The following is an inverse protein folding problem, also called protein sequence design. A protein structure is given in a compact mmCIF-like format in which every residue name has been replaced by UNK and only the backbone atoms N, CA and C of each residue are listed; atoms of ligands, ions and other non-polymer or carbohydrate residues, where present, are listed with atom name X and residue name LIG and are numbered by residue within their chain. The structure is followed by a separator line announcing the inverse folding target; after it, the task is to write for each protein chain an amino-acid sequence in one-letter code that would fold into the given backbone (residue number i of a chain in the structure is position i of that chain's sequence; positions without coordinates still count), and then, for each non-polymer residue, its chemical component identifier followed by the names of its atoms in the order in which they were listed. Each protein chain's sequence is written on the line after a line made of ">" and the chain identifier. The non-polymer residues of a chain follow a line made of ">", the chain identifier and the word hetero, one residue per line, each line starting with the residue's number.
data_IF_741828147800
#
_entry.id   IF_741828147800
#
_cell.length_a   1.000
_cell.length_b   1.000
_cell.length_c   1.000
_cell.angle_alpha   90.00
_cell.angle_beta   90.00
_cell.angle_gamma   90.00
#
_symmetry.space_group_name_H-M   'P 1'
#
loop_
_entity.id
_entity.type
_entity.pdbx_description
1 polymer ?
#
# COMPACT_ATOMS: atom_id res chain seq x y z
N UNK A 1 61.30 4.99 46.98
CA UNK A 1 61.61 6.39 47.61
C UNK A 1 62.10 6.78 46.26
N UNK A 2 61.87 8.04 46.07
CA UNK A 2 60.44 8.92 46.42
C UNK A 2 60.12 9.53 45.43
N UNK A 3 58.51 9.27 45.24
CA UNK A 3 57.83 11.22 46.31
C UNK A 3 57.60 11.92 45.35
N UNK A 4 56.48 12.79 44.62
CA UNK A 4 55.68 12.40 45.47
C UNK A 4 54.01 13.12 44.62
N UNK A 5 52.55 13.17 44.78
CA UNK A 5 51.86 14.04 44.80
C UNK A 5 51.89 15.20 45.66
N UNK A 6 51.52 16.53 45.59
CA UNK A 6 50.09 17.24 46.09
C UNK A 6 49.47 18.10 45.24
N UNK A 7 48.45 18.20 45.43
CA UNK A 7 47.61 19.47 45.35
C UNK A 7 47.13 20.42 44.26
N UNK A 8 46.52 21.22 43.82
CA UNK A 8 45.11 21.13 44.69
C UNK A 8 43.86 21.88 43.91
N UNK A 9 42.93 21.86 43.45
CA UNK A 9 41.80 22.55 43.72
C UNK A 9 41.17 23.33 42.66
N UNK A 10 39.90 23.06 41.49
CA UNK A 10 39.13 24.10 40.93
C UNK A 10 37.64 22.94 40.81
N UNK A 11 36.86 23.33 41.33
CA UNK A 11 35.55 23.24 40.86
C UNK A 11 34.66 24.20 40.35
N UNK A 12 34.31 23.24 39.34
CA UNK A 12 33.10 24.36 38.68
C UNK A 12 31.81 23.22 37.58
N UNK A 13 30.93 22.77 38.65
CA UNK A 13 29.51 22.65 38.35
C UNK A 13 28.57 22.46 37.28
N UNK A 14 28.24 21.47 37.33
CA UNK A 14 27.27 21.12 35.97
C UNK A 14 26.27 22.22 36.09
N UNK A 15 25.82 22.12 34.91
CA UNK A 15 24.31 22.96 34.25
C UNK A 15 23.66 22.03 33.57
N UNK A 16 22.63 21.29 34.36
CA UNK A 16 21.69 20.75 34.07
C UNK A 16 20.59 21.51 32.92
N UNK A 17 20.65 21.34 31.54
CA UNK A 17 19.50 22.70 31.04
C UNK A 17 18.26 21.82 31.33
N UNK A 18 17.08 22.55 31.46
CA UNK A 18 15.45 22.20 32.05
C UNK A 18 14.81 21.51 30.86
N UNK A 19 13.82 20.55 30.96
CA UNK A 19 13.09 19.97 29.95
C UNK A 19 12.08 20.76 30.23
N UNK A 20 11.90 21.42 29.07
CA UNK A 20 10.53 22.11 28.68
C UNK A 20 9.00 21.01 28.34
N UNK A 21 8.42 21.26 29.58
CA UNK A 21 6.87 20.45 29.55
C UNK A 21 6.03 21.22 28.56
N UNK A 22 5.65 20.12 27.73
CA UNK A 22 4.56 20.78 26.55
C UNK A 22 3.47 20.18 26.68
N UNK A 23 2.88 20.96 27.64
CA UNK A 23 0.80 20.80 28.10
C UNK A 23 0.51 20.33 26.98
N UNK A 24 0.00 18.91 27.29
CA UNK A 24 -1.51 18.39 26.62
C UNK A 24 -2.79 19.13 26.37
N UNK A 25 -3.06 19.68 25.22
CA UNK A 25 -3.83 20.51 24.58
C UNK A 25 -4.94 19.36 23.76
N UNK A 26 -5.56 18.32 24.89
CA UNK A 26 -6.70 17.55 23.99
C UNK A 26 -7.76 19.14 23.58
N UNK A 27 -7.92 19.41 22.30
CA UNK A 27 -9.16 20.28 21.46
C UNK A 27 -9.92 18.90 20.87
N UNK A 28 -10.96 18.52 21.08
CA UNK A 28 -11.43 17.97 19.98
C UNK A 28 -12.25 18.60 18.75
N UNK A 29 -12.19 18.32 17.97
CA UNK A 29 -12.74 19.02 16.85
C UNK A 29 -12.62 17.57 15.81
N UNK A 30 -14.74 17.50 15.30
CA UNK A 30 -14.25 16.83 14.24
C UNK A 30 -13.56 17.81 13.33
N UNK A 31 -13.09 16.96 12.26
CA UNK A 31 -12.90 17.65 10.98
C UNK A 31 -14.07 17.53 10.08
N UNK A 32 -14.58 18.70 9.57
CA UNK A 32 -15.74 18.96 8.64
C UNK A 32 -15.33 18.10 7.15
N UNK A 33 -16.52 17.19 7.00
CA UNK A 33 -16.13 16.68 5.35
C UNK A 33 -15.75 17.42 3.99
N UNK A 34 -14.48 17.17 3.91
CA UNK A 34 -14.15 17.82 2.82
C UNK A 34 -14.54 16.98 1.87
N UNK A 35 -14.80 17.22 0.81
CA UNK A 35 -15.51 16.70 -0.95
C UNK A 35 -14.61 16.92 -1.24
N UNK A 36 -13.69 15.91 -1.32
CA UNK A 36 -12.83 15.97 -2.69
C UNK A 36 -13.34 15.60 -3.56
N UNK A 37 -13.27 16.31 -4.83
CA UNK A 37 -13.46 16.59 -6.02
C UNK A 37 -12.94 15.34 -6.52
N UNK A 38 -13.06 14.43 -7.66
CA UNK A 38 -13.15 13.44 -8.26
C UNK A 38 -11.86 14.57 -9.32
N UNK A 39 -10.56 13.67 -9.31
CA UNK A 39 -9.64 13.75 -10.67
C UNK A 39 -10.01 12.82 -11.86
N UNK A 40 -11.14 13.35 -12.65
CA UNK A 40 -11.32 12.45 -13.93
C UNK A 40 -10.33 12.62 -14.92
N UNK A 41 -10.62 11.33 -15.09
CA UNK A 41 -9.39 10.96 -16.67
C UNK A 41 -9.60 12.08 -17.11
N UNK A 42 -8.34 12.49 -17.61
CA UNK A 42 -8.58 13.73 -18.94
C UNK A 42 -8.63 12.77 -20.22
N UNK A 43 -9.70 13.25 -20.95
CA UNK A 43 -10.06 12.48 -22.23
C UNK A 43 -8.96 12.61 -23.05
N UNK A 44 -8.68 11.44 -24.29
CA UNK A 44 -7.40 11.94 -24.72
C UNK A 44 -8.83 12.36 -26.11
N UNK A 45 -7.71 13.22 -26.85
CA UNK A 45 -8.34 13.79 -28.43
C UNK A 45 -8.12 12.15 -29.37
N UNK A 46 -9.43 12.22 -29.89
CA UNK A 46 -9.42 11.07 -31.31
C UNK A 46 -8.48 12.03 -32.66
N UNK A 47 -7.51 11.30 -32.77
CA UNK A 47 -6.83 11.72 -33.87
C UNK A 47 -7.29 10.41 -34.92
N UNK A 48 -7.55 11.05 -35.90
CA UNK A 48 -7.90 10.44 -37.27
C UNK A 48 -6.78 10.50 -38.52
N UNK A 49 -6.04 9.32 -38.57
CA UNK A 49 -4.79 8.93 -39.01
C UNK A 49 -4.73 8.00 -39.74
N UNK A 50 -5.17 7.78 -41.18
CA UNK A 50 -4.66 6.50 -42.71
C UNK A 50 -3.33 5.60 -42.08
N UNK A 51 -3.30 4.94 -41.91
CA UNK A 51 -2.20 4.20 -42.43
C UNK A 51 -2.28 2.55 -42.11
N UNK A 52 -2.77 1.75 -42.59
CA UNK A 52 -2.67 1.16 -44.03
C UNK A 52 -1.55 -0.11 -43.99
N UNK A 53 -2.47 -1.78 -43.74
CA UNK A 53 -1.61 -2.79 -44.47
C UNK A 53 -3.03 -3.90 -43.77
N UNK A 54 -3.35 -4.76 -44.55
CA UNK A 54 -4.07 -5.91 -44.82
C UNK A 54 -3.03 -7.02 -43.81
N UNK A 55 -4.23 -7.70 -42.56
CA UNK A 55 -4.08 -9.08 -42.42
C UNK A 55 -5.69 -9.62 -42.47
N UNK A 56 -5.80 -10.53 -43.53
CA UNK A 56 -7.28 -11.06 -43.75
C UNK A 56 -7.16 -12.37 -42.95
N UNK A 57 -8.25 -12.37 -42.65
CA UNK A 57 -8.97 -13.41 -41.58
C UNK A 57 -10.57 -14.06 -41.91
N UNK A 58 -11.17 -14.75 -42.47
CA UNK A 58 -12.44 -15.06 -43.03
C UNK A 58 -13.78 -14.59 -41.95
N UNK A 59 -14.89 -14.42 -42.71
CA UNK A 59 -15.72 -14.55 -41.64
C UNK A 59 -16.81 -15.24 -42.88
N UNK A 60 -17.75 -16.48 -42.28
CA UNK A 60 -18.70 -16.44 -42.51
C UNK A 60 -19.92 -16.13 -42.10
N UNK A 61 -21.24 -15.88 -42.64
CA UNK A 61 -22.45 -15.17 -42.30
C UNK A 61 -23.31 -15.93 -41.71
N UNK A 62 -23.82 -15.34 -40.77
CA UNK A 62 -25.34 -15.71 -40.17
C UNK A 62 -26.47 -14.64 -39.94
N UNK A 63 -27.66 -14.86 -40.22
CA UNK A 63 -28.60 -13.95 -40.93
C UNK A 63 -29.26 -13.47 -39.72
N UNK A 64 -30.18 -11.91 -39.60
CA UNK A 64 -31.08 -11.95 -40.06
C UNK A 64 -31.59 -11.50 -38.22
N UNK A 65 -32.33 -10.02 -38.56
CA UNK A 65 -33.32 -9.39 -37.49
C UNK A 65 -33.31 -8.00 -37.86
N UNK A 66 -34.31 -7.56 -38.38
CA UNK A 66 -34.63 -6.16 -38.31
C UNK A 66 -36.05 -5.66 -37.36
N UNK A 67 -35.87 -4.28 -36.70
CA UNK A 67 -36.77 -3.79 -36.15
C UNK A 67 -36.16 -2.33 -36.04
N UNK A 68 -37.67 -1.52 -36.69
CA UNK A 68 -37.41 -0.37 -36.90
C UNK A 68 -37.46 1.18 -35.84
N UNK A 69 -37.63 2.36 -35.99
CA UNK A 69 -37.07 3.30 -34.66
C UNK A 69 -38.37 4.24 -34.62
N UNK A 70 -38.39 4.67 -33.25
CA UNK A 70 -39.41 5.60 -32.80
C UNK A 70 -38.89 6.50 -31.34
N UNK A 71 -38.64 7.71 -31.74
CA UNK A 71 -39.72 8.96 -32.51
C UNK A 71 -39.41 10.50 -31.36
N UNK A 72 -39.26 11.32 -31.58
CA UNK A 72 -38.57 12.00 -31.68
C UNK A 72 -38.59 13.24 -30.87
N UNK A 73 -38.42 14.18 -29.73
CA UNK A 73 -38.52 15.01 -28.78
C UNK A 73 -39.67 15.86 -29.58
N UNK A 74 -40.11 16.96 -27.71
CA UNK A 74 -39.53 18.35 -28.05
C UNK A 74 -38.90 18.95 -27.22
N UNK A 75 -38.74 20.18 -27.54
CA UNK A 75 -37.76 21.05 -26.77
C UNK A 75 -38.32 22.05 -25.72
N UNK A 76 -37.84 22.39 -24.61
CA UNK A 76 -37.86 23.79 -23.85
C UNK A 76 -36.82 24.46 -23.01
N UNK A 77 -36.74 25.41 -23.94
CA UNK A 77 -35.36 26.52 -23.53
C UNK A 77 -35.58 26.92 -22.08
N UNK A 78 -34.02 27.98 -21.62
CA UNK A 78 -33.52 27.58 -20.35
C UNK A 78 -33.79 29.40 -19.63
N UNK A 79 -34.16 29.47 -18.50
CA UNK A 79 -33.86 30.85 -17.60
C UNK A 79 -33.00 30.94 -17.39
N UNK A 80 -32.45 31.98 -17.39
CA UNK A 80 -31.68 33.10 -17.16
C UNK A 80 -31.67 33.68 -15.90
N UNK A 81 -30.28 33.86 -14.69
CA UNK A 81 -29.74 34.61 -13.80
C UNK A 81 -30.71 35.52 -13.57
N UNK A 82 -31.22 35.78 -12.14
CA UNK A 82 -30.56 37.30 -11.40
C UNK A 82 -29.82 37.00 -9.99
N UNK A 83 -28.78 38.18 -10.77
CA UNK A 83 -27.86 38.76 -9.21
C UNK A 83 -28.89 38.99 -8.44
N UNK A 84 -28.80 39.26 -6.95
CA UNK A 84 -28.43 40.51 -5.99
C UNK A 84 -27.75 40.15 -5.39
N UNK A 85 -26.50 40.83 -4.92
CA UNK A 85 -25.27 41.43 -3.74
C UNK A 85 -26.28 41.55 -2.70
N UNK A 86 -25.55 40.79 -1.50
CA UNK A 86 -25.31 41.96 -0.47
C UNK A 86 -24.02 41.31 0.55
N UNK A 87 -23.08 42.63 1.03
CA UNK A 87 -22.15 42.62 1.64
C UNK A 87 -22.40 43.49 2.71
N UNK A 88 -21.60 43.54 4.30
CA UNK A 88 -21.53 43.94 5.39
C UNK A 88 -22.66 43.84 6.18
N UNK A 89 -22.03 44.24 7.64
CA UNK A 89 -21.23 44.40 8.14
C UNK A 89 -21.59 43.74 9.60
N UNK A 90 -20.95 43.37 10.59
CA UNK A 90 -21.08 43.13 12.25
C UNK A 90 -21.49 44.53 13.24
N UNK A 91 -21.10 44.40 14.19
CA UNK A 91 -20.66 43.76 15.42
C UNK A 91 -21.43 43.99 16.60
N UNK A 92 -20.87 43.41 18.01
CA UNK A 92 -21.66 43.34 19.33
C UNK A 92 -22.70 42.82 19.74
N UNK A 93 -22.61 42.34 21.25
CA UNK A 93 -21.75 41.54 22.40
C UNK A 93 -22.35 41.30 23.39
N UNK A 94 -21.52 40.96 24.45
CA UNK A 94 -21.32 40.37 25.93
C UNK A 94 -22.19 39.22 26.04
N UNK A 95 -21.70 38.15 27.25
CA UNK A 95 -21.70 37.82 28.59
C UNK A 95 -23.08 37.66 28.75
N UNK A 96 -23.04 36.05 29.47
CA UNK A 96 -23.38 35.86 30.38
C UNK A 96 -22.71 34.09 30.80
N UNK A 97 -21.92 34.28 32.33
CA UNK A 97 -21.24 33.13 33.14
C UNK A 97 -22.54 32.22 33.56
N UNK A 98 -22.60 31.08 33.48
CA UNK A 98 -23.10 30.31 34.47
C UNK A 98 -22.42 29.04 34.98
N UNK A 99 -21.92 28.66 35.78
CA UNK A 99 -20.79 27.61 36.65
C UNK A 99 -21.80 26.10 37.05
N UNK A 100 -21.15 24.84 37.20
CA UNK A 100 -21.55 23.83 36.93
C UNK A 100 -22.63 22.94 37.72
N UNK A 101 -23.32 22.14 37.49
CA UNK A 101 -24.18 20.67 38.09
C UNK A 101 -22.97 19.89 38.15
N UNK A 102 -23.02 19.61 39.66
CA UNK A 102 -22.32 18.17 39.78
C UNK A 102 -23.57 17.45 39.65
N UNK A 103 -22.57 15.86 39.04
CA UNK A 103 -23.91 14.78 39.44
C UNK A 103 -22.52 13.81 40.46
N UNK A 104 -22.99 13.13 40.75
CA UNK A 104 -22.11 12.47 41.91
C UNK A 104 -22.19 10.67 41.74
N UNK A 105 -20.81 10.32 41.63
CA UNK A 105 -20.80 8.37 41.46
C UNK A 105 -21.42 7.82 42.54
N UNK A 106 -22.23 6.41 41.18
CA UNK A 106 -22.56 5.17 42.29
C UNK A 106 -21.60 4.27 41.79
N UNK A 107 -20.55 3.98 42.83
CA UNK A 107 -20.03 2.86 43.04
C UNK A 107 -21.38 1.53 43.08
N UNK A 108 -21.24 0.30 42.61
CA UNK A 108 -21.43 -1.25 43.48
C UNK A 108 -22.01 -1.80 42.39
N UNK A 109 -21.81 -3.42 42.84
CA UNK A 109 -20.74 -3.93 43.20
C UNK A 109 -20.93 -5.32 42.42
N UNK A 110 -20.11 -6.38 42.46
CA UNK A 110 -19.68 -7.69 41.65
C UNK A 110 -20.35 -8.70 42.74
N UNK A 111 -20.57 -9.94 41.89
CA UNK A 111 -20.46 -11.26 42.76
C UNK A 111 -22.14 -11.88 42.34
N UNK A 112 -22.21 -13.39 42.32
CA UNK A 112 -20.92 -14.46 42.22
C UNK A 112 -21.31 -14.99 41.02
N UNK A 113 -19.94 -16.06 41.06
CA UNK A 113 -20.05 -17.55 40.08
C UNK A 113 -20.48 -18.63 40.60
N UNK A 114 -21.45 -19.37 39.73
CA UNK A 114 -22.05 -20.37 40.25
C UNK A 114 -20.98 -21.84 39.48
N UNK A 115 -20.48 -22.53 40.83
CA UNK A 115 -19.92 -24.00 40.29
C UNK A 115 -20.69 -25.22 40.14
N UNK A 116 -20.64 -25.92 39.01
CA UNK A 116 -21.43 -27.00 39.04
C UNK A 116 -20.58 -28.36 39.48
N UNK A 117 -20.50 -29.04 40.11
CA UNK A 117 -19.78 -30.32 40.61
C UNK A 117 -19.99 -31.13 39.28
N UNK A 118 -18.79 -32.28 39.32
CA UNK A 118 -18.65 -33.01 38.52
C UNK A 118 -19.50 -34.66 38.81
N UNK A 119 -19.99 -35.46 37.79
CA UNK A 119 -20.76 -36.39 37.95
C UNK A 119 -19.93 -37.55 36.74
N UNK A 120 -19.68 -38.35 37.59
CA UNK A 120 -19.22 -39.44 36.97
C UNK A 120 -19.98 -40.50 36.06
N UNK A 121 -20.11 -40.76 35.28
CA UNK A 121 -21.07 -41.55 34.30
C UNK A 121 -20.23 -42.82 33.22
N UNK A 122 -19.41 -43.72 33.76
CA UNK A 122 -19.39 -44.72 32.69
C UNK A 122 -20.64 -44.76 31.91
N UNK A 123 -20.17 -45.24 30.85
CA UNK A 123 -21.20 -45.94 29.47
C UNK A 123 -20.36 -46.95 28.67
N UNK A 124 -20.85 -47.85 28.44
CA UNK A 124 -20.26 -48.93 27.77
C UNK A 124 -20.49 -49.06 26.20
N UNK A 125 -19.11 -49.66 26.05
CA UNK A 125 -18.99 -50.18 24.58
C UNK A 125 -19.47 -50.50 23.58
N UNK A 126 -20.82 -50.11 22.62
CA UNK A 126 -20.94 -50.80 21.49
C UNK A 126 -21.00 -49.66 20.41
N UNK A 127 -20.01 -50.06 19.15
CA UNK A 127 -19.34 -49.39 18.05
C UNK A 127 -21.19 -49.91 17.18
N UNK A 128 -21.05 -48.89 16.34
CA UNK A 128 -21.65 -48.70 15.00
C UNK A 128 -20.76 -48.34 13.41
N UNK A 129 -20.33 -49.19 12.75
CA UNK A 129 -19.85 -48.97 11.36
C UNK A 129 -20.47 -47.37 11.15
N UNK A 130 -19.25 -47.22 10.52
CA UNK A 130 -18.65 -46.45 9.07
C UNK A 130 -20.20 -45.86 8.56
N UNK A 131 -20.25 -44.27 8.34
CA UNK A 131 -20.75 -43.53 7.06
C UNK A 131 -20.02 -42.26 6.89
N UNK A 132 -18.76 -42.65 6.84
CA UNK A 132 -17.71 -41.73 6.44
C UNK A 132 -18.14 -40.61 5.42
N UNK A 133 -19.07 -39.83 5.37
CA UNK A 133 -19.45 -38.69 4.19
C UNK A 133 -17.99 -37.72 4.35
N UNK A 134 -17.53 -37.97 3.47
CA UNK A 134 -16.60 -36.98 2.93
C UNK A 134 -17.41 -35.55 2.70
N UNK A 135 -16.78 -34.45 3.07
CA UNK A 135 -17.42 -33.38 3.02
C UNK A 135 -16.99 -32.57 1.45
N UNK A 136 -17.74 -32.73 0.55
CA UNK A 136 -17.39 -32.49 -0.88
C UNK A 136 -16.53 -31.72 -0.54
N UNK A 137 -15.79 -31.75 -1.12
CA UNK A 137 -14.49 -30.32 -1.49
C UNK A 137 -14.75 -29.73 -2.64
N UNK A 138 -15.07 -28.74 -1.73
CA UNK A 138 -15.60 -27.57 -2.66
C UNK A 138 -14.34 -27.63 -4.07
N UNK A 139 -14.74 -28.09 -4.91
CA UNK A 139 -13.77 -27.66 -6.62
C UNK A 139 -13.71 -26.06 -6.27
N UNK A 140 -12.87 -25.48 -6.39
CA UNK A 140 -12.68 -23.88 -6.93
C UNK A 140 -12.97 -23.47 -8.29
N UNK A 141 -13.85 -22.01 -7.69
CA UNK A 141 -14.51 -21.71 -8.86
C UNK A 141 -13.58 -21.94 -10.03
N UNK A 142 -14.13 -21.93 -11.32
CA UNK A 142 -13.28 -21.73 -12.65
C UNK A 142 -12.14 -21.21 -12.41
N UNK A 143 -12.01 -19.62 -11.51
CA UNK A 143 -11.17 -18.61 -11.33
C UNK A 143 -10.69 -18.20 -10.31
N UNK A 144 -10.54 -19.76 -10.04
CA UNK A 144 -9.74 -19.57 -8.81
C UNK A 144 -7.77 -19.85 -9.00
N UNK A 145 -7.14 -18.79 -8.38
CA UNK A 145 -5.90 -18.43 -8.66
C UNK A 145 -4.74 -19.28 -7.48
N UNK A 146 -5.52 -19.60 -6.65
CA UNK A 146 -4.62 -20.59 -6.05
C UNK A 146 -2.84 -19.70 -5.47
N UNK A 147 -3.28 -18.84 -5.39
CA UNK A 147 -2.16 -17.89 -4.97
C UNK A 147 -1.63 -17.41 -3.72
N UNK A 148 -0.88 -17.81 -3.12
CA UNK A 148 -0.28 -18.19 -1.34
C UNK A 148 -0.40 -16.35 -0.90
N UNK A 149 -0.26 -15.60 -1.48
CA UNK A 149 0.11 -14.36 -0.93
C UNK A 149 -0.52 -13.33 -1.96
N UNK A 150 -0.78 -11.84 -1.87
CA UNK A 150 -1.24 -10.60 -2.33
C UNK A 150 -0.46 -9.35 -0.58
N UNK A 151 1.12 -9.30 -1.08
CA UNK A 151 1.48 -8.06 -0.01
C UNK A 151 1.15 -6.81 -0.02
N UNK A 152 0.66 -6.56 -0.83
CA UNK A 152 0.70 -5.03 -1.27
C UNK A 152 -0.68 -4.72 -1.73
N UNK A 153 -1.34 -4.12 -0.86
CA UNK A 153 -2.81 -3.61 -0.93
C UNK A 153 -2.85 -2.72 -0.24
N UNK A 154 -4.08 -1.17 -0.56
CA UNK A 154 -4.50 -0.05 -0.02
C UNK A 154 -5.95 -0.14 0.12
N UNK A 155 -6.90 0.34 1.35
CA UNK A 155 -7.96 0.37 2.09
C UNK A 155 -8.43 1.60 2.56
N UNK A 156 -9.48 1.67 2.54
CA UNK A 156 -10.14 3.02 2.86
C UNK A 156 -9.18 3.50 4.68
N UNK A 157 -8.09 3.56 4.90
CA UNK A 157 -7.29 3.98 5.84
C UNK A 157 -6.27 4.65 4.65
N UNK A 158 -6.27 4.60 3.67
CA UNK A 158 -5.14 5.39 2.45
C UNK A 158 -5.81 6.79 1.76
N UNK A 159 -5.46 7.73 1.56
CA UNK A 159 -6.22 8.54 1.15
C UNK A 159 -6.71 8.50 -0.47
N UNK A 160 -5.97 7.56 -1.18
CA UNK A 160 -6.50 7.19 -2.33
C UNK A 160 -7.13 5.85 -2.56
N UNK A 161 -7.58 5.03 -1.35
CA UNK A 161 -8.25 4.31 -1.94
C UNK A 161 -9.49 4.28 -0.84
N UNK A 162 -10.75 3.63 -1.55
CA UNK A 162 -11.82 3.81 -0.48
C UNK A 162 -12.13 2.23 -0.23
N UNK A 163 -11.40 1.63 -0.58
CA UNK A 163 -11.53 -0.14 -0.70
C UNK A 163 -11.94 -0.61 1.32
N UNK A 164 -13.03 -1.18 1.76
CA UNK A 164 -12.69 -1.63 2.88
C UNK A 164 -12.06 -2.76 3.08
N UNK A 165 -11.54 -3.62 4.22
CA UNK A 165 -10.57 -4.83 3.89
C UNK A 165 -11.61 -5.84 3.80
N UNK A 166 -12.84 -6.04 4.50
CA UNK A 166 -13.70 -6.95 3.93
C UNK A 166 -14.16 -7.50 2.66
N UNK A 167 -14.03 -6.34 1.86
CA UNK A 167 -14.12 -6.38 0.46
C UNK A 167 -13.03 -7.32 -0.15
N UNK A 168 -11.32 -6.75 0.28
CA UNK A 168 -10.62 -8.13 0.31
C UNK A 168 -10.38 -9.15 0.61
N UNK A 169 -10.41 -9.39 1.71
CA UNK A 169 -11.05 -10.61 2.50
C UNK A 169 -12.01 -11.38 1.89
N UNK A 170 -13.07 -11.29 1.89
CA UNK A 170 -13.93 -11.80 0.65
C UNK A 170 -13.51 -12.03 -0.55
N UNK A 171 -12.92 -11.14 -1.42
CA UNK A 171 -12.35 -11.44 -2.09
C UNK A 171 -10.86 -12.44 -2.45
N UNK A 172 -10.44 -12.25 -1.57
CA UNK A 172 -9.25 -13.69 -1.44
C UNK A 172 -9.79 -14.82 -1.16
N UNK A 173 -10.77 -15.13 -0.32
CA UNK A 173 -11.89 -16.22 -0.12
C UNK A 173 -12.01 -17.06 -1.37
N UNK A 174 -12.78 -15.98 -2.26
CA UNK A 174 -13.49 -16.06 -3.24
C UNK A 174 -12.06 -17.06 -4.66
N UNK A 175 -11.27 -16.37 -4.57
CA UNK A 175 -9.82 -16.54 -5.33
C UNK A 175 -8.72 -17.77 -4.96
N UNK A 176 -9.38 -18.27 -3.99
CA UNK A 176 -8.24 -18.65 -3.68
C UNK A 176 -6.81 -18.25 -2.73
N UNK A 177 -7.27 -17.01 -2.36
CA UNK A 177 -5.94 -16.63 -2.12
C UNK A 177 -5.38 -16.47 -0.33
N UNK A 178 -4.70 -17.33 0.11
CA UNK A 178 -4.38 -17.52 1.16
C UNK A 178 -4.18 -16.83 2.18
N UNK A 179 -3.57 -15.58 1.96
CA UNK A 179 -3.17 -14.75 2.58
C UNK A 179 -3.03 -13.27 2.12
N UNK A 180 -3.42 -12.08 2.79
CA UNK A 180 -3.33 -10.86 1.93
C UNK A 180 -2.54 -9.89 3.08
N UNK A 181 -1.39 -8.98 2.85
CA UNK A 181 -1.08 -8.20 3.59
C UNK A 181 -1.52 -6.84 3.46
N UNK A 182 -2.34 -6.24 3.92
CA UNK A 182 -2.25 -4.64 3.97
C UNK A 182 -1.39 -3.35 4.40
N UNK A 183 -0.84 -2.75 3.32
CA UNK A 183 0.16 -2.35 3.19
C UNK A 183 -0.12 -0.62 3.03
N UNK A 184 -1.17 -0.16 4.45
CA UNK A 184 -2.00 1.22 3.88
C UNK A 184 -0.48 2.26 3.74
N UNK A 185 -0.52 3.48 3.27
CA UNK A 185 0.39 4.44 3.07
C UNK A 185 0.76 5.30 4.46
N UNK A 186 1.94 5.46 4.57
CA UNK A 186 2.25 6.27 5.68
C UNK A 186 3.32 7.51 5.17
N UNK A 187 3.23 8.62 5.47
CA UNK A 187 3.67 9.55 4.87
C UNK A 187 4.38 10.28 5.98
N UNK A 188 5.82 11.13 6.20
CA UNK A 188 6.83 12.01 7.01
C UNK A 188 6.48 13.27 6.63
N UNK A 189 6.45 13.75 5.20
CA UNK A 189 6.10 14.69 4.41
C UNK A 189 4.92 15.21 4.77
N UNK A 190 4.47 16.64 5.82
CA UNK A 190 2.90 17.35 5.58
C UNK A 190 2.56 17.48 4.12
N UNK A 191 3.48 17.18 2.93
CA UNK A 191 3.23 17.73 1.75
C UNK A 191 2.41 16.82 1.09
N UNK A 192 2.94 15.31 1.51
CA UNK A 192 2.24 13.92 0.86
C UNK A 192 0.82 14.25 1.46
N UNK A 193 0.17 13.17 0.84
CA UNK A 193 -1.67 12.92 0.90
C UNK A 193 -2.08 12.49 2.42
N UNK A 194 -0.88 11.29 2.47
CA UNK A 194 -1.09 10.37 3.80
C UNK A 194 -0.49 10.91 5.30
N UNK A 195 -0.02 11.90 5.29
CA UNK A 195 0.26 12.35 6.49
C UNK A 195 -0.73 12.84 7.31
N UNK A 196 -0.40 12.06 8.55
CA UNK A 196 -0.99 11.92 9.30
C UNK A 196 -3.03 12.02 9.28
N UNK A 197 -3.25 10.86 7.94
CA UNK A 197 -4.42 10.86 7.65
C UNK A 197 -5.13 9.72 8.19
N UNK A 198 -4.61 8.46 8.74
CA UNK A 198 -4.47 7.71 9.47
C UNK A 198 -3.88 7.07 10.70
N UNK A 199 -4.10 7.06 12.12
CA UNK A 199 -2.51 7.03 13.11
C UNK A 199 -2.65 5.20 13.18
N UNK A 200 -1.23 5.05 13.48
CA UNK A 200 -1.00 3.53 14.17
C UNK A 200 -2.33 2.83 14.37
N UNK A 201 -2.59 3.41 15.70
CA UNK A 201 -3.46 2.80 16.56
C UNK A 201 -4.52 2.45 15.61
N UNK A 202 -4.80 3.18 14.99
CA UNK A 202 -6.51 3.25 13.95
C UNK A 202 -6.14 1.80 12.98
N UNK A 203 -4.92 2.58 12.62
CA UNK A 203 -4.85 0.84 11.68
C UNK A 203 -4.66 -0.67 12.29
N UNK A 204 -3.98 -0.55 13.40
CA UNK A 204 -3.56 -1.36 14.14
C UNK A 204 -4.92 -2.07 14.56
N UNK A 205 -5.49 -1.56 14.78
CA UNK A 205 -6.79 -1.85 15.81
C UNK A 205 -7.79 -2.36 14.44
N UNK A 206 -7.71 -1.70 13.39
CA UNK A 206 -8.87 -2.16 12.39
C UNK A 206 -8.49 -3.36 11.45
N UNK A 207 -7.06 -3.29 11.39
CA UNK A 207 -6.74 -4.46 10.31
C UNK A 207 -6.70 -5.71 10.85
N UNK A 208 -6.30 -5.86 12.39
CA UNK A 208 -6.16 -6.63 13.58
C UNK A 208 -7.81 -7.25 13.84
N UNK A 209 -8.39 -6.54 14.07
CA UNK A 209 -10.45 -7.19 14.25
C UNK A 209 -10.68 -7.71 12.66
N UNK A 210 -10.04 -7.14 11.52
CA UNK A 210 -9.84 -8.38 10.18
C UNK A 210 -9.57 -9.05 10.51
N UNK A 211 -8.55 -9.03 10.67
CA UNK A 211 -7.67 -10.61 10.81
C UNK A 211 -8.35 -11.59 11.37
N UNK A 212 -8.82 -10.93 12.83
CA UNK A 212 -10.06 -11.83 13.67
C UNK A 212 -11.17 -12.64 13.00
N UNK A 213 -11.46 -11.67 12.57
CA UNK A 213 -13.03 -11.96 11.68
C UNK A 213 -12.68 -13.27 10.80
N UNK A 214 -11.84 -13.47 10.06
CA UNK A 214 -11.62 -13.71 8.65
C UNK A 214 -10.42 -14.96 9.14
N UNK A 215 -9.79 -14.91 9.93
CA UNK A 215 -8.51 -16.09 10.44
C UNK A 215 -8.71 -17.43 9.77
N UNK A 216 -9.91 -17.79 9.96
CA UNK A 216 -10.50 -19.37 9.31
C UNK A 216 -10.66 -19.59 7.94
N UNK A 217 -10.40 -18.41 7.18
CA UNK A 217 -11.19 -18.42 5.64
C UNK A 217 -9.92 -17.77 4.98
N UNK A 218 -9.20 -16.57 5.59
CA UNK A 218 -7.84 -15.80 5.00
C UNK A 218 -6.42 -15.05 5.96
N UNK A 219 -5.50 -15.50 5.76
CA UNK A 219 -4.82 -14.53 6.91
C UNK A 219 -4.58 -13.42 6.39
N UNK A 220 -4.68 -12.28 7.40
CA UNK A 220 -4.70 -10.81 7.10
C UNK A 220 -3.65 -9.90 7.96
N UNK A 221 -2.82 -10.01 7.14
CA UNK A 221 -1.35 -9.50 8.00
C UNK A 221 -1.23 -7.81 7.92
N UNK A 222 -1.07 -6.98 8.97
CA UNK A 222 -0.90 -5.45 9.24
C UNK A 222 0.05 -5.04 9.00
N UNK A 223 0.67 -4.40 8.14
CA UNK A 223 1.61 -4.10 7.37
C UNK A 223 1.34 -2.59 7.37
N UNK A 224 2.30 -2.05 6.12
CA UNK A 224 2.46 -1.14 5.92
C UNK A 224 3.16 -0.27 4.61
N UNK A 225 3.21 0.49 3.66
CA UNK A 225 3.58 1.17 2.53
C UNK A 225 4.23 2.59 3.47
N UNK A 226 5.54 2.66 3.58
CA UNK A 226 6.18 3.93 4.18
C UNK A 226 6.81 4.71 2.77
N UNK A 227 6.40 6.12 2.63
CA UNK A 227 7.09 6.53 1.57
C UNK A 227 8.49 6.71 2.27
N UNK A 228 9.95 7.10 1.79
CA UNK A 228 11.04 6.81 2.04
C UNK A 228 11.20 8.33 1.21
N UNK A 229 12.07 9.00 1.99
CA UNK A 229 12.89 10.45 1.57
C UNK A 229 14.29 10.30 2.72
N UNK A 230 15.21 10.79 1.94
CA UNK A 230 16.37 10.71 2.95
C UNK A 230 16.76 11.76 3.94
N UNK A 231 15.53 12.58 4.04
CA UNK A 231 15.39 13.57 4.88
C UNK A 231 14.72 13.61 5.90
N UNK A 232 13.84 12.64 6.32
CA UNK A 232 12.73 11.77 6.79
C UNK A 232 13.39 10.50 7.41
N UNK A 233 15.00 10.04 7.08
CA UNK A 233 15.00 8.77 7.63
C UNK A 233 15.26 8.50 9.15
N UNK A 234 15.96 9.41 9.62
CA UNK A 234 15.73 9.27 11.28
C UNK A 234 14.36 9.02 12.03
N UNK A 235 12.89 9.76 11.49
CA UNK A 235 12.26 9.75 11.76
C UNK A 235 11.25 8.51 11.29
N UNK A 236 11.42 8.03 10.32
CA UNK A 236 10.97 6.46 9.86
C UNK A 236 11.66 5.41 10.45
N UNK A 237 13.26 5.10 10.85
CA UNK A 237 13.67 4.77 12.07
C UNK A 237 13.34 4.45 13.58
N UNK A 238 12.77 5.40 13.99
CA UNK A 238 12.21 5.69 15.36
C UNK A 238 10.85 5.44 15.11
N UNK A 239 9.92 5.38 14.01
CA UNK A 239 8.41 4.74 13.90
C UNK A 239 8.66 3.70 13.88
N UNK A 240 9.25 3.28 12.97
CA UNK A 240 9.44 1.42 12.89
C UNK A 240 10.10 1.24 14.11
N UNK A 241 10.82 1.48 14.76
CA UNK A 241 11.55 0.98 16.19
C UNK A 241 10.41 1.07 17.52
N UNK A 242 8.99 2.20 17.20
CA UNK A 242 8.16 1.97 17.97
C UNK A 242 7.08 1.27 17.84
N UNK A 243 6.80 1.14 16.39
CA UNK A 243 5.38 0.36 15.98
C UNK A 243 5.73 -0.93 15.59
N UNK A 244 5.07 -1.91 16.07
CA UNK A 244 5.46 -3.19 15.42
C UNK A 244 4.57 -3.77 14.01
N UNK A 245 4.69 -3.75 12.65
CA UNK A 245 4.22 -4.03 11.80
C UNK A 245 4.41 -5.83 11.53
N UNK A 246 3.80 -6.24 10.78
CA UNK A 246 3.89 -7.96 10.02
C UNK A 246 5.17 -7.47 9.34
N UNK A 247 4.81 -6.63 8.02
CA UNK A 247 5.62 -6.79 7.05
C UNK A 247 5.26 -5.09 6.23
N UNK A 248 6.58 -4.59 6.08
CA UNK A 248 6.92 -3.31 5.83
C UNK A 248 7.31 -2.64 4.07
N UNK A 249 7.04 -2.17 3.50
CA UNK A 249 7.46 -1.74 1.89
C UNK A 249 7.72 -0.22 2.56
N UNK A 250 9.31 0.14 2.14
CA UNK A 250 9.71 1.14 1.57
C UNK A 250 10.12 1.40 0.21
N UNK A 251 9.17 2.68 -0.27
CA UNK A 251 8.76 3.11 -1.27
C UNK A 251 8.97 4.58 -1.57
N UNK A 252 10.13 5.03 -2.63
CA UNK A 252 9.58 5.92 -2.87
C UNK A 252 8.75 7.15 -4.12
N UNK A 253 7.96 8.00 -3.71
CA UNK A 253 6.89 8.25 -4.09
C UNK A 253 6.87 9.91 -4.86
N UNK A 254 6.58 10.15 -5.92
CA UNK A 254 6.30 11.10 -6.29
C UNK A 254 6.00 12.54 -5.59
N UNK A 255 6.68 13.46 -5.36
CA UNK A 255 7.11 14.36 -4.45
C UNK A 255 5.72 15.33 -5.24
N UNK A 256 4.56 15.86 -4.80
CA UNK A 256 3.56 17.22 -6.01
C UNK A 256 4.39 18.22 -6.02
N UNK A 257 5.35 18.74 -5.65
CA UNK A 257 6.02 19.70 -6.13
C UNK A 257 7.37 19.33 -6.58
N UNK A 258 7.86 17.60 -6.80
CA UNK A 258 8.73 17.64 -7.06
C UNK A 258 9.11 17.61 -9.33
N UNK A 259 10.26 17.62 -9.65
CA UNK A 259 10.70 17.19 -10.81
C UNK A 259 9.75 16.59 -11.54
N UNK A 260 8.86 15.65 -11.14
CA UNK A 260 8.35 14.44 -12.21
C UNK A 260 6.49 14.83 -11.98
N UNK A 261 6.33 15.79 -11.01
CA UNK A 261 4.92 16.03 -10.99
C UNK A 261 4.41 16.55 -12.43
N UNK A 262 3.40 16.31 -12.88
CA UNK A 262 2.64 16.05 -13.55
C UNK A 262 2.35 17.19 -14.61
N UNK A 263 2.47 18.06 -13.91
CA UNK A 263 2.98 19.64 -14.47
C UNK A 263 4.41 20.60 -15.11
N UNK A 264 5.47 19.52 -14.35
CA UNK A 264 6.51 19.65 -14.40
C UNK A 264 7.53 19.02 -15.48
N UNK A 265 6.88 17.53 -15.38
CA UNK A 265 8.05 16.20 -16.09
C UNK A 265 8.34 16.52 -17.38
N UNK A 266 7.43 17.29 -18.48
CA UNK A 266 7.47 17.67 -19.60
C UNK A 266 8.93 18.41 -20.00
N UNK A 267 8.90 19.51 -18.98
CA UNK A 267 9.88 20.63 -18.73
C UNK A 267 11.36 20.32 -18.34
N UNK A 268 11.19 19.26 -17.22
CA UNK A 268 12.17 18.42 -16.81
C UNK A 268 13.50 17.67 -17.81
N UNK A 269 12.31 16.75 -18.42
CA UNK A 269 12.99 15.75 -19.07
C UNK A 269 14.12 16.26 -20.18
N UNK A 270 13.32 17.89 -20.63
CA UNK A 270 13.93 18.33 -21.56
C UNK A 270 15.59 18.64 -21.89
N UNK A 271 16.12 18.13 -23.12
CA UNK A 271 17.06 18.27 -22.97
C UNK A 271 18.46 17.39 -22.41
N UNK A 272 17.84 16.19 -20.89
CA UNK A 272 18.63 15.33 -20.42
C UNK A 272 18.63 13.88 -20.95
N UNK A 273 19.64 13.64 -20.85
CA UNK A 273 19.64 11.96 -20.76
C UNK A 273 18.89 11.24 -20.35
N UNK A 274 18.42 10.37 -20.20
CA UNK A 274 17.62 9.39 -19.70
C UNK A 274 18.69 8.93 -17.77
N UNK A 275 19.75 8.88 -17.98
CA UNK A 275 20.66 8.62 -16.57
C UNK A 275 20.54 9.73 -15.94
N UNK A 276 20.26 11.16 -16.52
CA UNK A 276 20.02 12.26 -15.90
C UNK A 276 19.00 12.29 -15.52
N UNK A 277 17.56 11.75 -15.70
CA UNK A 277 16.29 12.51 -15.27
C UNK A 277 15.76 11.16 -14.66
N UNK A 278 16.57 10.04 -14.85
CA UNK A 278 16.10 8.80 -13.36
C UNK A 278 16.92 9.01 -12.23
N UNK A 279 17.82 9.74 -12.25
CA UNK A 279 19.40 9.50 -11.27
C UNK A 279 18.46 10.02 -9.92
N UNK A 280 17.54 11.49 -10.01
CA UNK A 280 17.05 11.75 -8.35
C UNK A 280 16.40 10.69 -7.83
N UNK A 281 15.62 10.14 -8.28
CA UNK A 281 14.67 9.11 -8.28
C UNK A 281 15.40 8.16 -7.46
N UNK A 282 16.12 7.44 -8.41
CA UNK A 282 17.50 6.22 -8.15
C UNK A 282 18.12 6.50 -7.01
N UNK A 283 18.30 7.69 -6.67
CA UNK A 283 19.03 7.57 -5.59
C UNK A 283 18.49 7.48 -4.18
N UNK A 284 17.18 7.89 -4.50
CA UNK A 284 16.31 7.84 -3.28
C UNK A 284 16.25 6.80 -3.04
N UNK A 285 15.69 5.63 -3.85
CA UNK A 285 15.57 4.61 -4.28
C UNK A 285 16.49 3.55 -2.97
N UNK A 286 17.85 3.85 -3.85
CA UNK A 286 19.49 3.35 -3.64
C UNK A 286 19.32 3.66 -2.06
N UNK A 287 18.88 4.76 -1.60
CA UNK A 287 19.56 5.09 0.01
C UNK A 287 18.24 4.59 0.42
N UNK A 288 16.91 4.40 0.56
CA UNK A 288 15.78 3.52 0.92
C UNK A 288 16.11 2.16 1.12
N UNK A 289 16.83 1.75 0.15
CA UNK A 289 17.67 0.17 0.27
C UNK A 289 18.55 0.02 0.96
N UNK A 290 19.86 0.86 1.20
CA UNK A 290 20.98 1.15 2.06
C UNK A 290 20.44 1.42 3.59
N UNK A 291 19.10 2.21 3.79
CA UNK A 291 19.14 1.82 5.28
C UNK A 291 18.62 0.58 5.77
N UNK A 292 18.28 -0.62 4.84
CA UNK A 292 18.25 -1.48 5.93
C UNK A 292 17.18 -1.50 6.77
N UNK A 293 15.95 -0.86 6.29
CA UNK A 293 14.33 -0.07 7.35
C UNK A 293 13.52 -1.47 7.02
N UNK A 294 13.93 -1.58 5.60
CA UNK A 294 12.34 -2.23 5.39
C UNK A 294 12.08 -3.57 5.05
N UNK A 295 11.26 -4.47 5.07
CA UNK A 295 10.94 -5.75 4.24
C UNK A 295 11.21 -6.15 3.15
N UNK A 296 10.89 -4.71 2.49
CA UNK A 296 11.19 -4.42 0.95
C UNK A 296 11.41 -3.50 0.18
N UNK A 297 11.38 -3.39 -0.78
CA UNK A 297 11.57 -1.93 -1.87
C UNK A 297 10.53 -1.89 -2.06
N UNK A 298 9.07 -1.34 -2.37
CA UNK A 298 8.48 -0.90 -3.26
C UNK A 298 9.24 -0.87 -4.47
N UNK A 299 8.45 -1.27 -6.12
CA UNK A 299 8.42 -0.74 -7.24
C UNK A 299 9.77 0.36 -7.41
N UNK A 300 10.52 -0.22 -7.33
CA UNK A 300 12.08 0.87 -7.79
C UNK A 300 12.13 1.38 -8.78
N UNK A 301 10.99 1.52 -10.04
CA UNK A 301 11.01 1.58 -11.28
C UNK A 301 9.79 2.77 -11.37
N UNK A 302 9.08 3.00 -10.46
CA UNK A 302 7.25 3.44 -10.24
C UNK A 302 7.67 5.07 -11.27
N UNK A 303 8.64 5.49 -10.80
CA UNK A 303 8.71 6.95 -12.27
C UNK A 303 8.68 6.47 -13.27
N UNK A 304 8.53 5.36 -13.97
CA UNK A 304 8.10 5.77 -15.70
C UNK A 304 6.57 5.85 -15.48
N UNK A 305 5.61 5.20 -14.14
CA UNK A 305 4.68 5.81 -14.97
C UNK A 305 4.56 7.54 -15.02
N UNK A 306 5.29 8.44 -14.36
CA UNK A 306 5.15 9.96 -14.75
C UNK A 306 5.93 10.39 -15.66
N UNK A 307 7.12 9.38 -15.94
CA UNK A 307 8.22 9.53 -17.42
C UNK A 307 7.56 9.68 -18.69
N UNK A 308 6.39 8.59 -18.66
CA UNK A 308 5.39 8.37 -19.83
C UNK A 308 4.28 9.06 -20.00
N UNK A 309 4.24 10.31 -21.17
CA UNK A 309 5.16 9.69 -22.37
C UNK A 309 6.31 10.44 -23.12
N UNK A 310 7.10 10.87 -22.17
CA UNK A 310 8.10 11.71 -22.00
C UNK A 310 9.58 10.94 -21.73
N UNK A 311 9.44 10.04 -21.49
CA UNK A 311 11.11 8.54 -21.96
C UNK A 311 9.80 8.15 -21.47
N UNK A 312 9.70 7.13 -22.77
CA UNK A 312 9.43 5.25 -22.63
C UNK A 312 10.37 4.18 -22.08
N UNK A 313 9.17 3.17 -21.23
CA UNK A 313 10.06 2.20 -20.56
C UNK A 313 11.23 1.78 -20.92
N UNK A 314 11.50 1.44 -22.54
CA UNK A 314 12.17 0.77 -23.65
C UNK A 314 13.62 1.59 -23.34
N UNK A 315 13.60 2.90 -23.26
CA UNK A 315 14.81 3.72 -22.96
C UNK A 315 15.58 3.64 -21.33
N UNK A 316 14.62 3.38 -20.77
CA UNK A 316 15.15 2.31 -19.09
C UNK A 316 15.50 0.97 -19.68
N UNK A 317 14.90 0.50 -20.25
CA UNK A 317 15.75 -1.00 -20.37
C UNK A 317 16.39 -0.90 -21.38
N UNK A 318 17.08 -0.40 -21.78
CA UNK A 318 18.02 -0.04 -23.05
C UNK A 318 19.05 0.52 -21.98
N UNK A 319 19.18 1.06 -20.39
CA UNK A 319 20.21 0.92 -19.85
C UNK A 319 19.74 0.15 -18.37
N UNK A 320 19.94 -1.20 -18.34
CA UNK A 320 19.93 -1.56 -17.06
C UNK A 320 21.07 -1.50 -16.46
N UNK A 321 21.96 -0.78 -16.34
CA UNK A 321 23.31 -0.61 -15.74
C UNK A 321 22.56 0.61 -14.39
N UNK A 322 21.51 0.96 -14.94
CA UNK A 322 21.08 2.24 -13.86
C UNK A 322 20.51 1.45 -12.65
N UNK A 323 20.37 0.68 -12.78
CA UNK A 323 19.63 -0.06 -11.51
C UNK A 323 20.76 -0.68 -10.75
N UNK A 324 21.86 -0.94 -11.20
CA UNK A 324 22.97 -1.84 -10.96
C UNK A 324 22.88 -1.45 -9.18
N UNK A 325 23.22 0.39 -9.03
CA UNK A 325 23.54 0.82 -7.59
C UNK A 325 22.23 0.48 -6.65
N UNK A 326 21.22 0.28 -7.22
CA UNK A 326 19.68 0.06 -6.21
C UNK A 326 19.81 -1.80 -5.69
N UNK A 327 19.73 -2.38 -6.90
CA UNK A 327 20.15 -4.05 -7.00
C UNK A 327 21.23 -4.16 -5.72
N UNK A 328 22.49 -3.82 -6.04
CA UNK A 328 23.21 -4.19 -5.02
C UNK A 328 23.28 -3.72 -3.93
N UNK A 329 22.37 -2.56 -3.34
CA UNK A 329 22.31 -2.15 -2.16
C UNK A 329 20.84 -3.01 -1.33
N UNK A 330 20.79 -3.63 -2.51
CA UNK A 330 19.33 -4.66 -2.11
C UNK A 330 20.06 -6.39 -1.14
N UNK A 331 20.91 -6.33 -2.54
CA UNK A 331 21.70 -7.39 -2.25
C UNK A 331 22.66 -7.16 -0.84
N UNK A 332 23.35 -5.95 -0.17
CA UNK A 332 24.07 -5.79 0.56
C UNK A 332 23.06 -5.56 2.04
N UNK A 333 21.72 -5.02 1.69
CA UNK A 333 20.79 -5.02 3.34
C UNK A 333 20.39 -6.15 3.12
N UNK A 334 20.06 -7.46 2.24
CA UNK A 334 19.30 -8.51 2.74
C UNK A 334 17.83 -7.75 2.24
N UNK A 335 17.71 -6.60 2.41
CA UNK A 335 16.27 -6.45 1.79
C UNK A 335 15.44 -6.76 0.49
N UNK A 336 14.29 -7.58 0.70
CA UNK A 336 13.98 -7.60 -0.84
C UNK A 336 13.34 -6.47 -1.81
N UNK A 337 13.59 -7.24 -3.14
CA UNK A 337 13.29 -6.05 -3.99
C UNK A 337 11.32 -6.83 -4.43
N UNK A 338 10.73 -5.71 -4.45
CA UNK A 338 9.07 -5.98 -4.71
C UNK A 338 8.79 -6.48 -6.29
N UNK A 339 8.38 -7.49 -6.95
CA UNK A 339 8.02 -7.51 -8.10
C UNK A 339 6.01 -6.99 -7.86
N UNK A 340 6.15 -5.79 -8.42
CA UNK A 340 4.64 -4.93 -8.15
C UNK A 340 4.18 -5.28 -9.48
N UNK A 341 2.91 -5.32 -9.46
CA UNK A 341 2.15 -5.69 -10.67
C UNK A 341 0.80 -4.75 -11.21
N UNK A 342 1.31 -3.54 -10.53
CA UNK A 342 0.50 -2.27 -10.71
C UNK A 342 1.17 -1.92 -12.03
N UNK A 343 2.53 -1.53 -12.63
CA UNK A 343 2.70 -1.54 -13.71
C UNK A 343 1.94 -1.81 -15.14
N UNK A 344 1.51 -2.93 -15.05
CA UNK A 344 0.67 -3.66 -16.10
C UNK A 344 -0.57 -2.70 -16.04
N UNK A 345 -1.34 -2.10 -15.52
CA UNK A 345 -2.54 -1.29 -15.47
C UNK A 345 -1.90 0.38 -15.64
N UNK A 346 -0.80 0.99 -15.47
CA UNK A 346 -0.49 2.20 -15.79
C UNK A 346 0.53 2.45 -16.81
N UNK A 347 0.40 3.44 -17.34
CA UNK A 347 1.55 3.88 -18.52
C UNK A 347 2.72 3.28 -19.07
N UNK A 348 3.11 2.10 -18.25
CA UNK A 348 4.39 1.87 -18.32
C UNK A 348 3.91 0.20 -19.09
N UNK A 349 2.84 -0.79 -18.49
CA UNK A 349 2.39 -1.47 -19.13
C UNK A 349 3.27 -2.89 -18.69
N UNK A 350 4.09 -2.70 -17.60
CA UNK A 350 4.85 -3.70 -17.25
C UNK A 350 5.01 -4.11 -15.80
N UNK A 351 5.69 -4.68 -15.33
CA UNK A 351 5.88 -4.92 -13.81
C UNK A 351 6.73 -3.84 -13.21
N UNK A 352 6.70 -3.30 -12.02
CA UNK A 352 7.38 -2.65 -11.25
C UNK A 352 8.89 -3.43 -10.14
N UNK A 353 9.95 -3.71 -10.84
CA UNK A 353 10.62 -3.85 -12.41
C UNK A 353 10.36 -4.92 -13.31
N UNK A 354 10.87 -4.93 -14.54
CA UNK A 354 10.96 -5.77 -15.39
C UNK A 354 11.36 -6.93 -15.17
N UNK A 355 11.17 -8.13 -15.66
CA UNK A 355 11.77 -9.41 -15.49
C UNK A 355 13.08 -9.90 -15.83
N UNK A 356 13.66 -8.87 -16.46
CA UNK A 356 15.07 -8.63 -16.87
C UNK A 356 15.82 -8.05 -15.52
N UNK A 357 15.43 -7.09 -15.15
CA UNK A 357 15.62 -6.56 -13.80
C UNK A 357 15.99 -7.37 -12.41
N UNK A 358 14.62 -8.18 -12.43
CA UNK A 358 14.44 -9.05 -11.46
C UNK A 358 15.94 -9.81 -11.39
N UNK A 359 15.61 -10.41 -12.86
CA UNK A 359 17.30 -10.81 -13.39
C UNK A 359 18.87 -11.11 -12.60
N UNK A 360 18.25 -9.76 -12.94
CA UNK A 360 19.59 -9.00 -13.08
C UNK A 360 19.95 -8.96 -11.15
N UNK A 361 18.98 -8.31 -10.79
CA UNK A 361 19.13 -8.79 -9.36
C UNK A 361 19.35 -10.18 -8.65
N UNK A 362 19.05 -11.83 -9.37
CA UNK A 362 19.36 -12.71 -8.87
C UNK A 362 20.86 -12.60 -9.41
N UNK A 363 21.60 -12.22 -10.39
CA UNK A 363 22.45 -12.38 -11.30
C UNK A 363 23.49 -11.78 -10.26
N UNK A 364 23.40 -10.46 -9.77
CA UNK A 364 23.92 -9.87 -8.59
C UNK A 364 24.14 -10.41 -7.16
N UNK A 365 23.63 -11.75 -6.97
CA UNK A 365 23.61 -12.66 -5.70
C UNK A 365 22.30 -12.04 -4.58
N UNK A 366 20.90 -11.66 -5.35
CA UNK A 366 19.55 -11.47 -4.87
C UNK A 366 19.04 -12.88 -4.02
N UNK A 367 18.45 -12.57 -2.89
CA UNK A 367 18.14 -13.83 -2.72
C UNK A 367 16.60 -13.63 -1.51
N UNK A 368 15.63 -12.40 -2.30
CA UNK A 368 14.74 -12.54 -1.90
C UNK A 368 13.79 -11.43 -2.37
N UNK A 369 12.57 -11.97 -2.77
CA UNK A 369 11.92 -11.37 -4.20
C UNK A 369 10.13 -11.08 -3.35
N UNK A 370 9.18 -10.30 -3.39
CA UNK A 370 8.41 -9.75 -2.93
C UNK A 370 7.01 -9.89 -4.12
N UNK A 371 5.87 -10.31 -3.98
CA UNK A 371 5.14 -9.86 -5.10
C UNK A 371 3.49 -9.50 -4.34
N UNK A 372 3.08 -8.37 -5.04
CA UNK A 372 1.73 -7.59 -4.56
C UNK A 372 1.33 -6.38 -5.75
N UNK A 373 0.06 -6.69 -5.86
CA UNK A 373 -1.18 -6.09 -6.87
C UNK A 373 -1.44 -4.27 -6.66
N UNK A 374 -0.73 -4.02 -5.40
CA UNK A 374 -1.12 -2.27 -5.29
C UNK A 374 -2.28 -2.06 -5.19
N UNK A 375 -3.34 -3.17 -5.22
CA UNK A 375 -4.50 -2.52 -5.35
C UNK A 375 -5.32 -1.08 -4.49
N UNK A 376 -5.84 -0.79 -4.73
CA UNK A 376 -6.57 0.72 -4.43
C UNK A 376 -8.01 0.77 -4.55
N UNK A 377 -8.50 -0.52 -5.26
CA UNK A 377 -9.76 -0.44 -6.03
C UNK A 377 -10.31 -1.85 -5.67
N UNK A 378 -11.33 -2.14 -5.54
CA UNK A 378 -12.11 -3.43 -5.40
C UNK A 378 -12.01 -4.30 -6.83
N UNK A 379 -11.96 -3.72 -7.98
CA UNK A 379 -11.60 -4.40 -9.31
C UNK A 379 -9.93 -4.78 -9.68
N UNK A 380 -9.80 -3.92 -8.91
CA UNK A 380 -8.07 -4.28 -9.32
C UNK A 380 -7.15 -4.87 -8.03
N UNK A 381 -7.92 -5.40 -7.16
CA UNK A 381 -7.65 -6.63 -6.24
C UNK A 381 -7.17 -7.69 -6.54
N UNK A 382 -5.52 -8.15 -6.70
CA UNK A 382 -4.54 -9.48 -7.07
C UNK A 382 -4.55 -9.06 -8.69
N UNK A 383 -4.75 -8.06 -9.40
CA UNK A 383 -4.89 -7.91 -10.79
C UNK A 383 -3.32 -7.66 -10.82
N UNK A 384 -2.94 -9.07 -12.47
CA UNK A 384 -2.11 -9.21 -13.20
C UNK A 384 -0.82 -9.99 -11.76
N UNK A 385 -1.23 -10.84 -10.90
CA UNK A 385 -0.16 -10.89 -9.76
C UNK A 385 0.04 -12.10 -10.18
N UNK A 386 -0.42 -13.06 -10.96
CA UNK A 386 0.20 -14.12 -11.41
C UNK A 386 1.05 -14.32 -12.56
N UNK A 387 1.46 -12.61 -13.24
CA UNK A 387 2.26 -12.62 -13.58
C UNK A 387 3.38 -11.50 -12.85
N UNK A 388 3.32 -11.52 -11.85
CA UNK A 388 4.42 -10.91 -10.74
C UNK A 388 5.29 -12.04 -10.17
N UNK A 389 3.94 -13.23 -10.74
CA UNK A 389 4.55 -14.79 -9.79
C UNK A 389 5.69 -15.24 -11.18
N UNK A 390 4.99 -15.38 -12.53
CA UNK A 390 5.52 -15.66 -13.57
C UNK A 390 7.24 -14.73 -13.62
N UNK A 391 7.16 -13.36 -13.48
CA UNK A 391 8.48 -12.61 -13.26
C UNK A 391 9.65 -13.15 -12.22
N UNK A 392 9.32 -13.74 -10.99
CA UNK A 392 9.85 -13.70 -9.91
C UNK A 392 10.40 -15.36 -10.44
N UNK A 393 9.56 -15.86 -11.11
CA UNK A 393 9.95 -17.62 -11.67
C UNK A 393 10.81 -17.29 -12.44
N UNK A 394 10.41 -16.77 -13.24
CA UNK A 394 11.52 -16.46 -15.12
C UNK A 394 12.85 -15.80 -14.63
N UNK A 395 12.65 -14.92 -13.23
CA UNK A 395 14.42 -14.75 -13.01
C UNK A 395 14.97 -15.84 -12.02
N UNK A 396 14.28 -16.80 -11.83
CA UNK A 396 15.39 -17.87 -11.29
C UNK A 396 14.70 -18.54 -9.73
N UNK A 397 13.81 -17.51 -9.17
CA UNK A 397 13.13 -17.52 -7.73
C UNK A 397 12.55 -19.18 -7.88
N UNK A 398 12.36 -19.43 -6.75
CA UNK A 398 11.29 -20.47 -6.28
C UNK A 398 10.38 -20.09 -5.23
N UNK A 399 10.69 -19.47 -4.50
CA UNK A 399 10.17 -18.36 -3.87
C UNK A 399 9.88 -17.03 -3.33
N UNK A 400 9.06 -16.36 -2.90
CA UNK A 400 8.91 -15.34 -2.23
C UNK A 400 9.32 -15.24 -0.99
N UNK A 401 9.77 -13.99 -0.57
CA UNK A 401 10.26 -13.75 1.10
C UNK A 401 8.93 -12.92 1.30
N UNK A 402 8.15 -13.15 2.59
CA UNK A 402 7.50 -12.87 2.90
C UNK A 402 7.59 -12.87 4.57
N UNK A 403 7.62 -11.49 5.91
CA UNK A 403 7.71 -11.36 6.72
C UNK A 403 6.47 -12.42 7.89
N UNK A 404 6.56 -13.30 8.63
CA UNK A 404 5.69 -13.70 9.65
C UNK A 404 6.42 -13.55 11.15
N UNK A 405 5.64 -13.13 11.90
CA UNK A 405 6.28 -12.67 12.93
C UNK A 405 7.56 -12.18 12.92
N UNK A 406 8.44 -12.95 14.25
CA UNK A 406 10.00 -12.41 14.37
C UNK A 406 10.77 -12.49 13.29
N UNK A 407 10.42 -13.45 11.86
CA UNK A 407 11.22 -14.15 11.12
C UNK A 407 10.90 -13.54 9.37
N UNK A 408 12.18 -13.63 9.03
CA UNK A 408 11.36 -13.88 7.08
C UNK A 408 11.73 -15.80 6.64
N UNK A 409 9.85 -15.32 6.19
CA UNK A 409 9.52 -17.09 5.42
C UNK A 409 9.64 -16.82 4.16
N UNK A 410 9.94 -18.25 3.59
CA UNK A 410 10.22 -18.49 1.86
C UNK A 410 8.52 -19.24 1.70
N UNK A 411 7.64 -18.76 0.94
CA UNK A 411 6.53 -18.30 0.60
C UNK A 411 6.54 -19.75 -0.86
N UNK A 412 6.61 -20.51 -0.97
CA UNK A 412 7.12 -21.05 -2.17
C UNK A 412 5.94 -21.14 -3.47
N UNK A 413 6.28 -20.47 -4.40
CA UNK A 413 5.84 -20.18 -5.96
C UNK A 413 5.10 -21.31 -6.18
N UNK A 414 3.67 -21.96 -6.91
CA UNK A 414 2.51 -22.76 -6.69
C UNK A 414 3.86 -23.54 -8.73
N UNK A 415 4.03 -24.68 -8.24
CA UNK A 415 4.93 -25.38 -9.40
C UNK A 415 4.19 -25.06 -10.80
N UNK A 416 3.01 -24.41 -11.22
CA UNK A 416 2.62 -24.32 -12.32
C UNK A 416 3.11 -23.01 -12.77
N UNK A 417 4.03 -22.04 -12.34
CA UNK A 417 4.61 -21.08 -12.31
C UNK A 417 6.25 -21.72 -12.47
N UNK A 418 6.94 -22.65 -12.34
CA UNK A 418 8.30 -23.17 -12.17
C UNK A 418 8.12 -23.78 -13.86
N UNK A 419 8.64 -23.14 -14.55
CA UNK A 419 9.11 -23.62 -15.64
C UNK A 419 10.38 -24.53 -15.52
#
# INVERSE_FOLDING_TARGET
>A
MPRGDPGARGRAAAHRAPVGEHATLQGRARPARVRHRRLGDTDHPRDDGRVGRRVTVLRAPLRGGRLRPAGRLPDGRPRRRTHTDDRHGGPLGRDARQGPRRIRSRRSRARPRRRVKSGTRTVDRSSPSEVGGEAPRRHPPEDSTDLPLDSHLHTDLSPDSDVPIDVYAAAAVERGISEIAITDHVDFDPGYPAYAFADFATRESVVREAAERWGDRVAIRFGCELTYERRHEAEIRDHLRRHRYDFTIGSVHIAPDGPYAAERVASFVQGKSVAAVVRPYFEEVEAAARSGLFDTIGHVDFVKRYLTPHVMPDALAAAPELYEPILRALVASGTALEVNTSGLRQSARETYPTTAIVALFRELGGTSVTAGSDAHRADTFAFGLEEGYRVAAGAGFRSLAFRRGAGRLRVPLPARFRT
#
